data_IF_641776074455
#
_entry.id   IF_641776074455
#
_cell.length_a   1.000
_cell.length_b   1.000
_cell.length_c   1.000
_cell.angle_alpha   90.00
_cell.angle_beta   90.00
_cell.angle_gamma   90.00
#
_symmetry.space_group_name_H-M   'P 1'
#
loop_
_entity.id
_entity.type
_entity.pdbx_description
1 polymer ?
#
# COMPACT_ATOMS: atom_id res chain seq x y z
N UNK A 1 -20.98 -2.63 8.40
CA UNK A 1 -18.93 -2.53 7.99
C UNK A 1 -19.19 -4.20 8.49
N UNK A 2 -18.41 -4.76 7.67
CA UNK A 2 -17.80 -6.12 7.86
C UNK A 2 -16.55 -5.71 8.73
N UNK A 3 -16.44 -7.02 9.61
CA UNK A 3 -15.12 -6.91 10.31
C UNK A 3 -13.91 -7.19 9.36
N UNK A 4 -12.80 -6.61 9.12
CA UNK A 4 -11.65 -7.06 8.44
C UNK A 4 -11.61 -7.98 8.91
N UNK A 5 -11.38 -9.38 8.00
CA UNK A 5 -10.99 -10.68 8.46
C UNK A 5 -9.73 -11.16 9.06
N UNK A 6 -9.22 -10.58 10.17
CA UNK A 6 -7.92 -10.30 10.70
C UNK A 6 -7.48 -11.98 11.37
N UNK A 7 -8.79 -12.71 11.55
CA UNK A 7 -8.54 -14.26 12.17
C UNK A 7 -8.02 -15.04 10.48
N UNK A 8 -7.86 -14.33 9.23
CA UNK A 8 -7.11 -14.96 8.50
C UNK A 8 -5.59 -14.65 8.23
N UNK A 9 -5.23 -13.88 9.27
CA UNK A 9 -3.77 -13.45 9.38
C UNK A 9 -3.42 -14.59 10.54
N UNK A 10 -1.68 -14.87 10.73
CA UNK A 10 -1.36 -15.40 11.49
C UNK A 10 -1.35 -14.80 12.85
N UNK A 11 -1.33 -15.57 13.81
CA UNK A 11 -1.89 -15.55 15.22
C UNK A 11 -1.10 -14.10 15.83
N UNK A 12 0.07 -13.80 15.59
CA UNK A 12 1.20 -12.80 16.16
C UNK A 12 0.75 -11.69 15.60
N UNK A 13 0.00 -11.48 14.38
CA UNK A 13 -0.75 -10.61 13.29
C UNK A 13 -1.95 -9.84 13.66
N UNK A 14 -2.49 -10.77 14.53
CA UNK A 14 -4.02 -10.97 15.09
C UNK A 14 -4.07 -9.62 16.27
N UNK A 15 -2.72 -9.30 16.52
CA UNK A 15 -3.16 -8.79 17.91
C UNK A 15 -3.28 -7.23 17.77
N UNK A 16 -4.07 -6.44 18.77
CA UNK A 16 -4.69 -5.44 18.71
C UNK A 16 -3.70 -4.41 18.47
N UNK A 17 -2.59 -4.35 18.80
CA UNK A 17 -1.09 -3.53 19.37
C UNK A 17 -0.73 -2.92 17.75
N UNK A 18 -1.08 -3.98 16.04
CA UNK A 18 -0.93 -3.94 15.26
C UNK A 18 -2.40 -3.07 14.50
N UNK A 19 -3.27 -2.88 15.23
CA UNK A 19 -4.75 -2.54 14.33
C UNK A 19 -4.92 -0.85 14.39
N UNK A 20 -4.88 -0.04 13.48
CA UNK A 20 -5.21 1.29 13.50
C UNK A 20 -5.88 1.90 12.48
N UNK A 21 -6.68 2.28 12.76
CA UNK A 21 -7.97 3.20 11.41
C UNK A 21 -6.94 3.64 10.24
N UNK A 22 -7.53 3.61 9.30
CA UNK A 22 -6.75 4.01 8.47
C UNK A 22 -6.80 5.92 8.05
N UNK A 23 -8.29 6.36 8.57
CA UNK A 23 -6.91 8.22 9.36
C UNK A 23 -6.27 8.06 9.74
N UNK A 24 -6.08 7.06 11.05
CA UNK A 24 -4.71 7.17 11.68
C UNK A 24 -3.23 6.62 10.99
N UNK A 25 -3.37 5.74 10.09
CA UNK A 25 -2.36 5.67 9.19
C UNK A 25 -1.72 6.39 8.11
N UNK A 26 -2.84 7.03 7.71
CA UNK A 26 -2.56 7.89 6.72
C UNK A 26 -2.15 9.41 7.12
N UNK A 27 -2.04 9.97 8.75
CA UNK A 27 -1.79 11.00 9.49
C UNK A 27 -0.37 10.78 8.96
N UNK A 28 0.19 11.95 8.61
CA UNK A 28 1.39 12.25 8.03
C UNK A 28 1.94 12.97 9.50
N UNK A 29 3.35 12.65 10.06
CA UNK A 29 4.16 12.44 11.26
C UNK A 29 4.53 13.99 10.85
N UNK A 30 3.91 15.54 11.80
CA UNK A 30 4.18 16.50 11.51
C UNK A 30 5.73 16.46 11.16
N UNK A 31 6.59 17.55 10.58
CA UNK A 31 7.46 18.23 10.59
C UNK A 31 7.79 18.84 12.07
N UNK A 32 9.28 18.98 12.59
CA UNK A 32 9.62 20.28 13.58
C UNK A 32 8.57 21.57 13.44
N UNK A 33 8.53 21.82 12.39
CA UNK A 33 8.32 23.04 11.83
C UNK A 33 6.68 23.37 11.14
N UNK A 34 6.06 21.85 11.72
CA UNK A 34 4.55 22.01 10.86
C UNK A 34 4.00 21.46 12.08
N UNK A 35 2.94 22.61 12.97
CA UNK A 35 2.41 22.15 13.42
C UNK A 35 0.77 21.33 13.39
N UNK A 36 0.68 21.08 11.99
CA UNK A 36 -0.71 20.35 11.26
C UNK A 36 -0.16 19.29 10.55
N UNK A 37 -1.07 18.22 11.01
CA UNK A 37 -0.74 16.63 10.48
C UNK A 37 -1.76 16.95 9.19
N UNK A 38 -1.29 16.38 8.08
CA UNK A 38 -1.94 15.99 7.01
C UNK A 38 -3.00 14.99 7.16
N UNK A 39 -3.58 14.57 6.81
CA UNK A 39 -4.31 13.29 6.48
C UNK A 39 -5.23 13.10 5.25
N UNK A 40 -4.26 12.47 4.48
CA UNK A 40 -4.52 12.04 3.33
C UNK A 40 -5.74 10.88 2.71
N UNK A 41 -5.92 10.12 4.17
CA UNK A 41 -7.18 8.96 3.86
C UNK A 41 -8.11 9.35 4.27
N UNK A 42 -9.29 8.43 4.69
CA UNK A 42 -10.70 8.81 4.36
C UNK A 42 -11.17 9.74 5.69
N UNK A 43 -11.64 10.48 6.14
CA UNK A 43 -12.13 11.35 6.67
C UNK A 43 -13.42 11.23 7.17
N UNK A 44 -14.21 10.41 7.09
CA UNK A 44 -15.53 10.00 7.41
C UNK A 44 -15.65 9.04 8.00
N UNK A 45 -16.68 8.12 7.73
CA UNK A 45 -16.95 6.56 8.47
C UNK A 45 -16.17 6.00 7.70
N UNK A 46 -15.38 5.40 6.57
CA UNK A 46 -14.57 4.78 6.01
C UNK A 46 -13.17 5.17 6.67
N UNK A 47 -12.97 6.59 6.98
CA UNK A 47 -11.50 6.52 8.29
C UNK A 47 -11.48 5.96 9.66
N UNK A 48 -12.51 5.64 9.89
CA UNK A 48 -13.15 4.66 11.03
C UNK A 48 -12.64 3.17 10.96
N UNK A 49 -12.52 2.59 9.70
CA UNK A 49 -11.94 1.41 9.30
C UNK A 49 -10.85 0.90 9.80
N UNK A 50 -10.79 0.00 10.44
CA UNK A 50 -9.61 -1.07 11.05
C UNK A 50 -8.67 -1.63 9.71
N UNK A 51 -7.27 -1.01 10.15
CA UNK A 51 -5.92 -1.90 9.31
C UNK A 51 -5.00 -2.14 9.77
N UNK A 52 -4.11 -3.31 9.82
CA UNK A 52 -3.15 -3.83 10.38
C UNK A 52 -1.54 -2.65 9.86
N UNK A 53 -1.37 -1.95 10.70
CA UNK A 53 -0.06 -1.03 10.55
C UNK A 53 0.98 -1.91 10.46
N UNK A 54 1.04 -2.10 8.50
CA UNK A 54 1.99 -3.01 7.95
C UNK A 54 3.57 -2.43 8.46
N UNK A 55 4.06 -0.95 8.42
CA UNK A 55 5.31 -0.53 8.81
C UNK A 55 5.42 -1.58 10.25
N UNK A 56 4.47 -1.18 11.39
CA UNK A 56 4.76 -1.54 12.52
C UNK A 56 5.02 -3.24 12.94
N UNK A 57 4.72 -3.81 11.64
CA UNK A 57 4.28 -5.74 11.99
C UNK A 57 5.91 -5.54 10.88
N UNK A 58 6.30 -4.76 10.10
CA UNK A 58 7.80 -5.09 9.27
C UNK A 58 8.89 -5.22 10.57
N UNK A 59 8.41 -3.90 11.28
CA UNK A 59 9.37 -3.69 12.40
C UNK A 59 9.63 -4.71 13.64
N UNK A 60 8.47 -5.23 13.99
CA UNK A 60 8.21 -6.51 14.62
C UNK A 60 9.30 -7.70 14.31
N UNK A 61 8.59 -8.09 13.10
CA UNK A 61 9.19 -9.13 12.16
C UNK A 61 10.99 -9.02 12.43
N UNK A 62 11.45 -7.64 11.99
CA UNK A 62 12.68 -7.76 11.63
C UNK A 62 13.76 -7.43 12.91
N UNK A 63 12.71 -7.43 14.30
CA UNK A 63 13.20 -7.37 15.99
C UNK A 63 13.91 -9.30 15.93
N UNK A 64 12.93 -9.93 14.91
CA UNK A 64 12.91 -11.68 15.51
C UNK A 64 13.81 -11.91 14.65
N UNK A 65 13.67 -13.45 13.66
CA UNK A 65 14.77 -13.76 13.05
C UNK A 65 15.28 -13.69 11.50
N UNK A 66 14.11 -12.65 10.53
CA UNK A 66 14.20 -12.17 9.96
C UNK A 66 14.74 -10.99 9.63
N UNK A 67 15.40 -10.79 8.89
CA UNK A 67 16.80 -9.52 8.60
C UNK A 67 16.42 -8.56 7.39
N UNK A 68 14.54 -8.25 7.35
CA UNK A 68 13.85 -7.76 6.27
C UNK A 68 14.12 -6.31 6.20
N UNK A 69 14.55 -6.01 5.10
CA UNK A 69 15.70 -4.61 5.27
C UNK A 69 14.93 -3.67 3.81
N UNK A 70 13.26 -4.19 3.55
CA UNK A 70 12.56 -3.70 2.05
C UNK A 70 11.82 -2.45 2.87
N UNK A 71 11.32 -2.46 2.06
CA UNK A 71 10.06 -0.97 2.15
C UNK A 71 8.89 -1.80 2.55
N UNK A 72 8.02 -0.72 3.19
CA UNK A 72 6.41 -1.59 3.24
C UNK A 72 5.71 -0.84 2.74
N UNK A 73 4.51 -1.26 2.49
CA UNK A 73 3.14 -0.52 2.49
C UNK A 73 2.69 0.11 4.12
N UNK A 74 1.60 1.37 4.08
CA UNK A 74 1.54 1.74 5.55
C UNK A 74 -0.02 0.90 6.09
N UNK A 75 -0.24 0.46 5.24
CA UNK A 75 -1.68 -0.58 6.07
C UNK A 75 -1.86 -1.67 5.03
N UNK A 76 -2.16 -2.77 5.86
CA UNK A 76 -2.51 -3.87 5.30
C UNK A 76 -4.03 -4.48 5.49
N UNK A 77 -5.18 -4.20 4.38
CA UNK A 77 -6.35 -5.35 5.00
C UNK A 77 -6.79 -6.38 4.68
N UNK A 78 -7.42 -7.34 5.02
CA UNK A 78 -7.90 -8.37 4.83
C UNK A 78 -9.06 -9.01 4.59
N UNK A 79 -10.21 -9.22 3.65
CA UNK A 79 -11.72 -9.29 3.21
C UNK A 79 -11.75 -10.26 2.20
N UNK A 80 -11.80 -11.59 2.75
CA UNK A 80 -12.19 -13.00 2.31
C UNK A 80 -10.74 -13.13 2.05
N UNK A 81 -10.75 -13.88 0.93
CA UNK A 81 -9.29 -14.29 0.20
C UNK A 81 -8.46 -12.74 -0.23
N UNK A 82 -9.07 -11.60 -0.51
CA UNK A 82 -8.62 -10.64 -0.74
C UNK A 82 -7.58 -9.96 -0.09
N UNK A 83 -6.72 -9.16 -0.49
CA UNK A 83 -5.52 -8.66 0.11
C UNK A 83 -5.31 -6.81 0.01
N UNK A 84 -5.55 -6.34 0.68
CA UNK A 84 -5.04 -4.74 0.13
C UNK A 84 -3.79 -4.21 0.83
N UNK A 85 -2.99 -3.95 0.32
CA UNK A 85 -1.80 -3.26 0.99
C UNK A 85 -1.73 -1.94 0.34
N UNK A 86 -1.96 -0.94 1.45
CA UNK A 86 -2.24 0.25 1.20
C UNK A 86 -1.39 1.23 1.71
N UNK A 87 -0.47 2.32 -0.05
CA UNK A 87 0.14 3.06 0.52
C UNK A 87 -0.12 4.99 0.72
N UNK A 88 0.05 5.57 1.32
CA UNK A 88 -0.27 7.20 1.82
C UNK A 88 0.45 8.04 1.29
N UNK A 89 0.13 8.90 0.33
CA UNK A 89 1.41 9.80 -0.21
C UNK A 89 0.54 11.20 -0.46
N UNK A 90 1.63 12.24 0.77
CA UNK A 90 1.26 13.45 0.95
C UNK A 90 2.35 14.15 -0.10
N UNK A 91 3.15 13.78 -0.37
CA UNK A 91 3.77 14.40 -1.54
C UNK A 91 4.31 13.72 -3.05
N UNK A 92 5.27 14.12 -3.18
CA UNK A 92 5.91 13.47 -5.01
C UNK A 92 5.86 11.70 -4.67
N UNK A 93 4.63 11.58 -5.80
CA UNK A 93 4.79 10.13 -6.08
C UNK A 93 5.89 9.63 -6.78
N UNK A 94 6.90 8.74 -6.43
CA UNK A 94 7.62 8.32 -7.01
C UNK A 94 7.32 7.04 -7.17
N UNK A 95 6.95 6.48 -8.57
CA UNK A 95 6.54 5.42 -8.87
C UNK A 95 7.48 4.19 -8.92
N UNK A 96 9.00 4.15 -9.20
CA UNK A 96 10.06 3.73 -8.98
C UNK A 96 9.67 3.05 -6.87
N UNK A 97 9.59 3.87 -6.45
CA UNK A 97 9.73 3.61 -4.70
C UNK A 97 8.31 3.23 -4.76
N UNK A 98 7.22 2.99 -5.30
CA UNK A 98 6.01 2.43 -4.90
C UNK A 98 5.49 1.04 -5.02
N UNK A 99 6.51 0.71 -6.54
CA UNK A 99 6.85 -0.09 -6.87
C UNK A 99 7.62 -1.41 -6.22
N UNK A 100 8.47 -0.27 -5.90
CA UNK A 100 9.72 -1.16 -4.37
C UNK A 100 8.69 -1.77 -3.04
N UNK A 101 7.65 -0.98 -2.93
CA UNK A 101 7.13 -1.14 -1.16
C UNK A 101 5.98 -2.25 -1.88
N UNK A 102 5.31 -2.03 -3.07
CA UNK A 102 4.51 -3.48 -3.60
C UNK A 102 5.46 -4.69 -3.34
N UNK A 103 6.57 -4.81 -4.02
CA UNK A 103 7.36 -6.07 -4.11
C UNK A 103 7.66 -5.91 -2.84
N UNK A 104 8.37 -5.33 -2.09
CA UNK A 104 8.76 -5.46 -0.59
C UNK A 104 8.02 -5.97 0.27
N UNK A 105 6.68 -5.70 0.01
CA UNK A 105 5.83 -5.82 1.30
C UNK A 105 5.03 -7.59 1.01
N UNK A 106 5.05 -7.79 -0.58
CA UNK A 106 4.39 -9.07 -1.12
C UNK A 106 5.40 -10.07 -0.78
N UNK A 107 6.87 -9.96 -0.58
CA UNK A 107 7.86 -10.56 -0.30
C UNK A 107 7.96 -10.82 1.29
N UNK A 108 7.57 -9.63 2.09
CA UNK A 108 7.25 -9.91 3.53
C UNK A 108 6.20 -11.13 3.82
N UNK A 109 4.85 -10.69 3.01
CA UNK A 109 3.89 -11.41 3.36
C UNK A 109 4.10 -13.17 3.32
N UNK A 110 5.17 -13.37 2.01
CA UNK A 110 5.68 -14.86 1.50
C UNK A 110 5.96 -15.10 2.26
N UNK A 111 7.82 -14.63 2.84
CA UNK A 111 8.68 -14.84 4.14
C UNK A 111 7.70 -15.32 5.25
N UNK A 112 6.99 -14.85 5.69
CA UNK A 112 6.10 -15.00 6.94
C UNK A 112 4.85 -15.90 6.77
N UNK A 113 4.83 -16.66 5.93
CA UNK A 113 3.75 -17.33 5.17
C UNK A 113 2.24 -16.94 5.60
N UNK A 114 2.35 -16.29 5.05
CA UNK A 114 1.01 -15.33 5.06
C UNK A 114 0.49 -15.81 3.77
N UNK A 115 1.12 -15.36 2.82
CA UNK A 115 0.43 -15.74 1.60
C UNK A 115 1.56 -16.44 0.42
N UNK A 116 1.29 -17.05 -0.19
CA UNK A 116 2.35 -17.42 -1.44
C UNK A 116 2.43 -16.92 -2.84
N UNK A 117 3.65 -17.05 -3.22
CA UNK A 117 3.69 -16.24 -4.93
C UNK A 117 2.27 -15.87 -5.57
N UNK A 118 1.79 -17.18 -5.98
CA UNK A 118 1.03 -17.55 -6.56
C UNK A 118 -0.76 -16.78 -6.09
N UNK A 119 -0.40 -16.53 -4.36
CA UNK A 119 -2.14 -15.76 -4.22
C UNK A 119 -1.64 -14.47 -4.00
N UNK A 120 -0.37 -13.93 -4.35
CA UNK A 120 0.22 -13.02 -4.03
C UNK A 120 -0.63 -12.15 -5.61
N UNK A 121 -0.29 -12.99 -6.88
CA UNK A 121 -0.89 -13.01 -8.01
C UNK A 121 -1.97 -12.55 -8.30
N UNK A 122 -3.14 -13.61 -7.25
CA UNK A 122 -4.40 -14.26 -7.55
C UNK A 122 -5.42 -13.11 -6.46
N UNK A 123 -4.41 -12.86 -5.64
CA UNK A 123 -5.63 -11.72 -4.22
C UNK A 123 -4.75 -10.74 -3.55
N UNK A 124 -3.46 -10.09 -4.06
CA UNK A 124 -3.07 -9.17 -3.76
C UNK A 124 -3.08 -7.97 -4.35
N UNK A 125 -3.90 -6.66 -3.72
CA UNK A 125 -4.12 -5.55 -4.52
C UNK A 125 -2.93 -4.55 -3.59
N UNK A 126 -2.15 -3.85 -4.66
CA UNK A 126 -1.53 -2.79 -4.22
C UNK A 126 -2.70 -1.42 -4.52
N UNK A 127 -2.94 -0.63 -3.05
CA UNK A 127 -3.46 0.67 -3.42
C UNK A 127 -2.55 1.73 -3.10
N UNK A 128 -1.91 3.04 -4.48
CA UNK A 128 -1.34 3.92 -3.94
C UNK A 128 -2.60 5.13 -3.44
N UNK A 129 -2.53 5.54 -2.69
CA UNK A 129 -3.52 6.84 -2.69
C UNK A 129 -2.91 7.84 -2.37
N UNK A 130 -3.17 9.47 -3.21
CA UNK A 130 -2.53 10.18 -3.37
C UNK A 130 -3.33 11.33 -3.84
N UNK A 131 -2.41 12.67 -3.72
CA UNK A 131 -3.43 13.89 -4.50
C UNK A 131 -3.48 14.28 -5.27
N UNK A 132 -4.28 14.41 -6.24
CA UNK A 132 -4.43 14.82 -7.91
C UNK A 132 -3.61 15.51 -8.41
N UNK A 133 -3.14 16.44 -7.64
CA UNK A 133 -1.68 17.15 -8.25
C UNK A 133 -0.86 16.03 -8.41
N UNK A 134 -0.45 15.46 -7.01
CA UNK A 134 0.56 14.48 -7.28
C UNK A 134 0.33 13.18 -8.39
N UNK A 135 -0.84 12.66 -8.52
CA UNK A 135 -1.07 11.59 -9.62
C UNK A 135 -1.22 12.04 -10.71
N UNK A 136 -1.97 13.52 -11.22
CA UNK A 136 -1.19 14.00 -12.84
C UNK A 136 0.08 14.37 -12.95
N UNK A 137 0.92 15.04 -11.96
CA UNK A 137 2.35 14.91 -12.23
C UNK A 137 3.28 13.54 -12.25
N UNK A 138 2.58 12.42 -11.42
CA UNK A 138 3.33 11.59 -12.06
C UNK A 138 2.85 10.53 -13.36
N UNK A 139 1.95 10.83 -13.70
CA UNK A 139 1.27 10.12 -15.25
C UNK A 139 1.93 11.29 -16.04
N UNK A 140 1.80 12.65 -16.00
CA UNK A 140 2.79 13.50 -17.00
C UNK A 140 4.43 13.10 -17.38
N UNK A 141 4.67 12.80 -16.00
CA UNK A 141 5.94 12.59 -16.11
C UNK A 141 6.56 10.92 -16.99
N UNK A 142 5.75 9.96 -16.28
CA UNK A 142 5.90 8.84 -16.89
C UNK A 142 5.56 8.54 -18.33
N UNK A 143 4.76 9.78 -18.94
CA UNK A 143 4.00 9.82 -20.24
C UNK A 143 5.61 10.46 -21.10
N UNK A 144 6.19 11.80 -20.47
CA UNK A 144 7.31 12.18 -20.84
C UNK A 144 8.75 11.25 -21.11
N UNK A 145 8.53 9.95 -20.43
CA UNK A 145 9.66 9.31 -20.22
C UNK A 145 9.28 8.43 -21.06
N UNK A 146 8.24 7.96 -21.67
CA UNK A 146 8.12 6.75 -22.71
C UNK A 146 7.85 7.53 -23.81
N UNK A 147 8.31 9.12 -23.97
CA UNK A 147 7.70 9.55 -25.40
C UNK A 147 9.33 9.56 -25.98
N UNK A 148 10.03 9.88 -25.01
CA UNK A 148 11.66 10.02 -25.25
C UNK A 148 12.61 8.88 -24.96
N UNK A 149 12.14 7.77 -24.18
CA UNK A 149 12.95 6.51 -24.79
C UNK A 149 12.53 5.76 -26.00
N UNK A 150 13.40 5.84 -26.78
CA UNK A 150 13.53 4.93 -27.97
C UNK A 150 13.32 3.30 -28.05
N UNK A 151 12.77 2.83 -28.09
CA UNK A 151 12.34 1.75 -27.71
C UNK A 151 13.63 0.51 -27.95
N UNK A 152 14.64 1.06 -28.54
CA UNK A 152 16.02 0.10 -28.00
C UNK A 152 16.40 0.12 -26.81
N UNK A 153 16.12 0.55 -25.73
CA UNK A 153 17.20 0.54 -24.75
C UNK A 153 16.28 0.20 -23.69
N UNK A 154 16.00 -1.50 -23.50
CA UNK A 154 15.24 -1.80 -22.41
C UNK A 154 16.05 -1.41 -20.46
N UNK A 155 15.94 -0.31 -20.31
CA UNK A 155 16.19 -0.09 -18.65
C UNK A 155 14.75 -0.55 -18.33
N UNK A 156 15.28 -0.52 -17.37
CA UNK A 156 13.72 -1.43 -16.11
C UNK A 156 12.40 -0.49 -16.45
N UNK A 157 11.63 -0.86 -17.11
CA UNK A 157 10.41 -0.04 -17.45
C UNK A 157 10.00 0.20 -15.54
N UNK A 158 9.97 0.93 -14.94
CA UNK A 158 9.15 1.34 -13.78
C UNK A 158 7.87 1.35 -13.89
N UNK A 159 7.33 0.72 -14.82
CA UNK A 159 5.68 0.81 -15.55
C UNK A 159 5.19 -0.23 -13.99
N UNK A 160 3.83 0.23 -13.39
CA UNK A 160 3.38 -0.53 -12.34
C UNK A 160 2.77 -1.88 -13.12
N UNK A 161 3.05 -1.91 -14.52
CA UNK A 161 2.66 -2.97 -15.05
C UNK A 161 3.81 -4.20 -15.13
N UNK A 162 4.18 -4.15 -14.25
CA UNK A 162 5.80 -5.21 -14.44
C UNK A 162 5.36 -5.62 -13.10
N UNK A 163 4.87 -5.65 -11.86
CA UNK A 163 4.23 -5.99 -10.87
C UNK A 163 3.31 -6.59 -10.84
N UNK A 164 1.96 -6.58 -11.67
CA UNK A 164 0.83 -6.59 -11.91
C UNK A 164 0.95 -8.17 -12.66
N UNK A 165 0.35 -9.02 -12.28
CA UNK A 165 0.28 -10.44 -12.48
C UNK A 165 1.75 -11.32 -12.39
N UNK A 166 3.06 -10.26 -11.98
CA UNK A 166 3.81 -11.24 -11.67
C UNK A 166 4.19 -10.91 -9.80
N UNK A 167 3.91 -9.89 -9.05
CA UNK A 167 3.76 -10.15 -7.73
C UNK A 167 2.80 -10.05 -7.24
N UNK A 168 1.35 -9.25 -7.75
CA UNK A 168 0.29 -8.66 -7.11
C UNK A 168 -0.47 -8.99 -8.35
N UNK A 169 -1.75 -8.87 -7.51
CA UNK A 169 -2.78 -9.06 -9.14
C UNK A 169 -3.28 -7.95 -9.25
N UNK A 170 -3.14 -6.51 -8.83
CA UNK A 170 -3.77 -5.41 -9.54
C UNK A 170 -2.91 -4.54 -8.41
N UNK A 171 -2.09 -2.94 -9.71
CA UNK A 171 -1.86 -2.15 -9.05
C UNK A 171 -2.70 -0.71 -9.25
N UNK A 172 -3.57 0.01 -8.28
CA UNK A 172 -4.23 0.74 -8.36
C UNK A 172 -4.50 2.57 -7.42
N UNK A 173 -4.54 3.08 -8.04
CA UNK A 173 -4.20 4.74 -8.13
C UNK A 173 -4.95 5.57 -7.60
N UNK A 174 -5.62 5.78 -6.37
CA UNK A 174 -6.86 6.73 -5.97
C UNK A 174 -6.22 7.96 -5.54
N UNK A 175 -7.13 9.03 -6.14
CA UNK A 175 -7.28 10.28 -5.03
C UNK A 175 -8.07 10.33 -3.67
N UNK A 176 -7.88 10.66 -2.21
CA UNK A 176 -8.58 10.52 -1.38
C UNK A 176 -9.50 10.27 -1.41
N UNK A 177 -10.70 10.94 -2.04
CA UNK A 177 -12.40 10.96 -2.28
C UNK A 177 -12.61 9.66 -3.02
N UNK A 178 -11.00 9.30 -3.83
CA UNK A 178 -11.88 8.04 -4.90
C UNK A 178 -11.42 6.92 -4.09
N UNK A 179 -10.67 7.11 -3.11
CA UNK A 179 -10.32 6.01 -2.51
C UNK A 179 -11.56 5.45 -0.85
N UNK A 180 -11.72 7.03 -0.69
CA UNK A 180 -13.29 6.98 0.24
C UNK A 180 -14.02 5.90 -0.04
N UNK A 181 -14.73 6.28 -1.28
CA UNK A 181 -15.80 5.98 -2.30
C UNK A 181 -15.73 4.01 -1.90
N UNK A 182 -14.54 3.63 -2.48
CA UNK A 182 -13.79 2.57 -2.31
C UNK A 182 -14.00 1.64 -1.49
N UNK A 183 -13.39 2.49 -0.29
CA UNK A 183 -13.54 1.99 0.94
C UNK A 183 -15.28 1.79 1.60
N UNK A 184 -16.22 2.46 1.37
CA UNK A 184 -17.77 2.49 1.39
C UNK A 184 -18.34 1.50 0.46
N UNK A 185 -17.44 1.67 -0.52
CA UNK A 185 -18.32 0.35 -1.76
C UNK A 185 -18.17 -1.12 -0.83
N UNK A 186 -16.60 -1.55 -0.62
CA UNK A 186 -16.31 -2.35 -0.01
C UNK A 186 -17.64 -2.92 1.05
N UNK A 187 -17.68 -1.81 1.86
CA UNK A 187 -18.32 -1.95 3.01
C UNK A 187 -17.37 -2.73 4.85
N UNK A 188 -16.04 -1.96 4.25
CA UNK A 188 -14.66 -2.84 5.24
C UNK A 188 -15.40 -1.97 7.22
#
# INVERSE_FOLDING_TARGET
MKPNDFDLLPSDLQDMVFRKSLAELSATKPKPEEEKRYCIGPTSSAGKVQAVDFDAVKEYWRGGRFVFKGKSADALIVDGLEYYLIEFKTGRIDTAESLRKAYDSAMALVEYNVLTWDQCKQHLTFLLVGTEAEIRLGQLRNKSVADYMNPSYSCVNHDPRTVVGQVVKSFEIYTPEEFETFVLQKQW
#
